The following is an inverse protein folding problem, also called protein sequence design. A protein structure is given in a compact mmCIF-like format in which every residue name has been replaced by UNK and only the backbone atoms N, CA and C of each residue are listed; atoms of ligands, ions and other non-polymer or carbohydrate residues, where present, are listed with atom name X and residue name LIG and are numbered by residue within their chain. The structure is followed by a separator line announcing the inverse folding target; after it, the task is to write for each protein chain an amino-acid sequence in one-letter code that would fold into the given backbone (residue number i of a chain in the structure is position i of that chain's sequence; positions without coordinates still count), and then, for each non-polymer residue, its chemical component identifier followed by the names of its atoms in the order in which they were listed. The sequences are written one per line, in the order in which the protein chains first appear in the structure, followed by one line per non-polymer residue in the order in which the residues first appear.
data_IF_585435612496
#
_entry.id   IF_585435612496
#
_cell.length_a   1.000
_cell.length_b   1.000
_cell.length_c   1.000
_cell.angle_alpha   90.00
_cell.angle_beta   90.00
_cell.angle_gamma   90.00
#
_symmetry.space_group_name_H-M   'P 1'
#
loop_
_entity.id
_entity.type
_entity.pdbx_description
1 polymer ?
#
# COMPACT_ATOMS: atom_id res chain seq x y z
N UNK A 1 -33.40 83.83 -25.62
CA UNK A 1 -32.79 83.46 -24.71
C UNK A 1 -33.35 82.18 -23.97
N UNK A 2 -32.90 81.33 -24.34
CA UNK A 2 -33.08 79.71 -23.92
C UNK A 2 -31.26 79.14 -24.23
N UNK A 3 -31.38 79.36 -22.40
CA UNK A 3 -29.76 78.75 -22.23
C UNK A 3 -29.63 76.82 -22.47
N UNK A 4 -28.65 77.17 -23.13
CA UNK A 4 -27.45 75.47 -23.08
C UNK A 4 -27.17 74.96 -21.84
N UNK A 5 -28.11 74.23 -21.47
CA UNK A 5 -27.47 73.17 -20.11
C UNK A 5 -28.13 71.81 -19.66
N UNK A 6 -28.66 71.16 -20.86
CA UNK A 6 -29.12 69.82 -20.47
C UNK A 6 -28.08 68.80 -22.10
N UNK A 7 -26.90 68.70 -22.00
CA UNK A 7 -26.26 68.35 -22.74
C UNK A 7 -25.06 67.54 -22.04
N UNK A 8 -24.51 67.77 -20.98
CA UNK A 8 -23.54 66.98 -20.10
C UNK A 8 -23.82 65.66 -19.28
N UNK A 9 -25.40 65.07 -19.03
CA UNK A 9 -25.58 63.81 -18.49
C UNK A 9 -25.40 62.59 -19.15
N UNK A 10 -25.27 62.60 -20.64
CA UNK A 10 -25.74 61.32 -21.42
C UNK A 10 -24.07 60.94 -22.10
N UNK A 11 -23.52 61.53 -22.03
CA UNK A 11 -22.10 61.25 -22.51
C UNK A 11 -21.19 60.20 -21.46
N UNK A 12 -21.04 60.67 -20.40
CA UNK A 12 -20.21 60.06 -18.95
C UNK A 12 -20.47 58.49 -18.94
N UNK A 13 -22.11 58.32 -19.09
CA UNK A 13 -22.07 56.82 -18.45
C UNK A 13 -21.93 56.05 -20.01
N UNK A 14 -21.74 56.26 -20.77
CA UNK A 14 -21.83 55.14 -22.08
C UNK A 14 -20.25 54.99 -22.70
N UNK A 15 -19.12 55.68 -21.33
CA UNK A 15 -18.00 55.61 -21.72
C UNK A 15 -17.32 54.61 -20.50
N UNK A 16 -18.57 54.65 -19.78
CA UNK A 16 -18.01 53.89 -18.90
C UNK A 16 -18.10 52.28 -18.51
N UNK A 17 -19.41 52.62 -19.69
CA UNK A 17 -19.76 50.54 -19.72
C UNK A 17 -18.84 49.77 -20.45
N UNK A 18 -18.18 50.29 -21.48
CA UNK A 18 -16.86 49.72 -22.51
C UNK A 18 -15.80 49.71 -21.52
N UNK A 19 -15.30 50.33 -20.42
CA UNK A 19 -14.42 50.43 -19.38
C UNK A 19 -14.57 49.03 -18.66
N UNK A 20 -15.72 49.18 -17.52
CA UNK A 20 -16.60 47.70 -16.84
C UNK A 20 -16.26 46.81 -17.64
N UNK A 21 -16.74 46.70 -18.94
CA UNK A 21 -16.95 45.28 -19.64
C UNK A 21 -15.03 45.45 -20.03
N UNK A 22 -13.87 45.90 -19.77
CA UNK A 22 -12.58 45.55 -20.59
C UNK A 22 -12.45 45.11 -18.69
N UNK A 23 -12.77 45.58 -18.31
CA UNK A 23 -12.18 44.93 -16.81
C UNK A 23 -12.43 43.62 -16.32
N UNK A 24 -13.81 43.74 -16.96
CA UNK A 24 -14.26 42.16 -16.67
C UNK A 24 -13.86 41.47 -17.56
N UNK A 25 -13.58 41.72 -18.74
CA UNK A 25 -13.05 40.39 -19.68
C UNK A 25 -11.32 40.20 -19.05
N UNK A 26 -10.42 41.33 -18.60
CA UNK A 26 -9.49 40.62 -18.16
C UNK A 26 -9.87 39.99 -16.41
N UNK A 27 -10.28 40.34 -15.74
CA UNK A 27 -10.55 39.02 -14.90
C UNK A 27 -10.76 38.00 -15.28
N UNK A 28 -12.07 37.84 -16.65
CA UNK A 28 -11.81 36.56 -16.75
C UNK A 28 -10.92 35.75 -17.55
N UNK A 29 -10.57 36.53 -18.32
CA UNK A 29 -8.98 36.17 -18.68
C UNK A 29 -7.93 35.42 -18.04
N UNK A 30 -7.66 36.39 -16.56
CA UNK A 30 -7.01 36.09 -15.97
C UNK A 30 -7.72 34.70 -14.82
N UNK A 31 -8.55 34.38 -14.52
CA UNK A 31 -9.50 33.69 -14.00
C UNK A 31 -9.58 32.23 -14.80
N UNK A 32 -9.04 32.20 -16.09
CA UNK A 32 -9.57 31.15 -17.28
C UNK A 32 -8.10 30.58 -17.23
N UNK A 33 -6.87 31.93 -16.91
CA UNK A 33 -5.59 31.16 -16.86
C UNK A 33 -5.38 30.44 -15.82
N UNK A 34 -5.67 31.07 -14.66
CA UNK A 34 -5.50 30.17 -13.53
C UNK A 34 -6.40 28.84 -13.17
N UNK A 35 -7.46 28.78 -13.85
CA UNK A 35 -8.03 27.61 -13.96
C UNK A 35 -7.52 26.48 -15.05
N UNK A 36 -7.08 27.09 -16.04
CA UNK A 36 -6.48 26.11 -16.92
C UNK A 36 -5.18 25.42 -16.25
N UNK A 37 -3.96 26.63 -15.93
CA UNK A 37 -2.97 26.08 -14.89
C UNK A 37 -3.27 25.48 -13.49
N UNK A 38 -4.89 24.97 -12.76
CA UNK A 38 -5.04 24.00 -11.94
C UNK A 38 -5.64 22.63 -12.54
N UNK A 39 -6.08 23.00 -13.91
CA UNK A 39 -6.31 21.47 -14.57
C UNK A 39 -5.15 20.93 -14.85
N UNK A 40 -4.17 21.97 -15.42
CA UNK A 40 -3.08 20.83 -15.61
C UNK A 40 -2.16 20.66 -14.65
N UNK A 41 -2.22 21.55 -13.22
CA UNK A 41 -1.34 20.96 -12.44
C UNK A 41 -2.63 19.17 -11.96
N UNK A 42 -3.64 19.31 -11.61
CA UNK A 42 -4.51 17.61 -11.37
C UNK A 42 -3.90 16.49 -12.48
N UNK A 43 -4.24 17.35 -13.47
CA UNK A 43 -3.46 16.08 -14.77
C UNK A 43 -2.68 15.14 -14.57
N UNK A 44 -1.45 16.37 -14.05
CA UNK A 44 0.17 16.00 -13.47
C UNK A 44 0.05 15.13 -12.25
N UNK A 45 -0.92 15.85 -10.95
CA UNK A 45 -1.06 14.78 -9.99
C UNK A 45 -1.65 13.91 -10.32
N UNK A 46 -2.90 13.63 -11.22
CA UNK A 46 -3.20 12.11 -11.46
C UNK A 46 -2.40 10.94 -12.09
N UNK A 47 -1.91 11.67 -13.18
CA UNK A 47 -0.38 10.82 -13.87
C UNK A 47 0.18 10.66 -12.93
N UNK A 48 0.88 11.11 -12.04
CA UNK A 48 1.77 11.02 -10.60
C UNK A 48 1.03 9.53 -10.05
N UNK A 49 0.04 9.92 -9.37
CA UNK A 49 -0.43 8.62 -8.69
C UNK A 49 -1.03 7.32 -9.52
N UNK A 50 -1.50 7.74 -10.84
CA UNK A 50 -1.70 6.42 -11.36
C UNK A 50 -0.10 5.63 -11.57
N UNK A 51 1.02 6.22 -11.91
CA UNK A 51 2.54 5.38 -11.85
C UNK A 51 2.82 5.02 -10.89
N UNK A 52 2.47 5.71 -9.51
CA UNK A 52 3.06 5.64 -8.38
C UNK A 52 2.02 4.16 -7.89
N UNK A 53 0.76 3.90 -8.22
CA UNK A 53 -0.07 3.46 -7.60
C UNK A 53 -0.31 1.52 -8.49
N UNK A 54 0.65 1.71 -9.77
CA UNK A 54 1.00 0.70 -10.42
C UNK A 54 2.57 0.38 -9.79
N UNK A 55 3.50 1.35 -9.61
CA UNK A 55 4.69 0.17 -8.93
C UNK A 55 4.37 -0.05 -7.74
N UNK A 56 3.41 0.44 -7.00
CA UNK A 56 3.03 -0.51 -5.51
C UNK A 56 2.54 -1.36 -6.04
N UNK A 57 1.59 -1.51 -6.68
CA UNK A 57 1.00 -3.12 -7.31
C UNK A 57 1.95 -4.23 -7.78
N UNK A 58 2.90 -3.66 -8.37
CA UNK A 58 4.18 -4.54 -9.15
C UNK A 58 5.15 -4.94 -8.01
N UNK A 59 5.07 -3.89 -6.87
CA UNK A 59 5.60 -4.60 -5.72
C UNK A 59 4.73 -5.19 -4.89
N UNK A 60 3.60 -5.46 -4.65
CA UNK A 60 2.92 -6.36 -4.03
C UNK A 60 3.30 -7.46 -4.54
N UNK A 61 2.96 -7.58 -5.79
CA UNK A 61 2.58 -9.02 -6.54
C UNK A 61 4.40 -9.52 -6.58
N UNK A 62 5.13 -9.05 -6.35
CA UNK A 62 6.59 -9.83 -6.60
C UNK A 62 6.66 -9.56 -4.85
N UNK A 63 6.13 -9.12 -3.63
CA UNK A 63 6.33 -9.61 -2.34
C UNK A 63 5.39 -10.61 -1.96
N UNK A 64 4.24 -11.02 -2.83
CA UNK A 64 3.05 -11.95 -2.58
C UNK A 64 3.68 -13.50 -3.19
N UNK A 65 4.63 -12.88 -4.16
CA UNK A 65 5.44 -14.54 -4.96
C UNK A 65 6.59 -15.01 -3.63
N UNK A 66 7.30 -13.96 -3.29
CA UNK A 66 8.12 -14.36 -2.50
C UNK A 66 7.68 -14.84 -1.02
N UNK A 67 6.77 -14.32 -0.50
CA UNK A 67 6.39 -15.01 0.29
C UNK A 67 5.72 -16.98 0.44
N UNK A 68 5.07 -16.65 -1.14
CA UNK A 68 4.55 -18.08 -1.56
C UNK A 68 5.90 -18.85 -1.65
N UNK A 69 6.45 -18.17 -2.83
CA UNK A 69 8.13 -19.53 -2.57
C UNK A 69 9.05 -19.65 -1.15
N UNK A 70 8.91 -18.45 0.03
CA UNK A 70 9.39 -18.49 1.07
C UNK A 70 8.44 -20.08 1.56
N UNK A 71 7.28 -19.58 2.26
CA UNK A 71 6.04 -20.68 2.48
C UNK A 71 6.63 -22.57 1.94
N UNK A 72 6.64 -22.62 0.45
CA UNK A 72 7.00 -23.65 0.20
C UNK A 72 8.44 -23.99 0.84
N UNK A 73 9.23 -23.52 0.36
CA UNK A 73 10.59 -23.67 1.05
C UNK A 73 10.71 -23.91 2.15
N UNK A 74 10.05 -23.56 3.21
CA UNK A 74 9.50 -24.07 5.12
C UNK A 74 8.77 -25.12 5.18
N UNK A 75 7.78 -25.72 4.03
CA UNK A 75 7.16 -27.06 4.11
C UNK A 75 8.38 -28.02 3.57
N UNK A 76 8.88 -27.59 2.72
CA UNK A 76 10.34 -28.55 2.09
C UNK A 76 11.18 -28.89 3.14
N UNK A 77 11.39 -27.77 4.53
CA UNK A 77 12.64 -27.77 4.90
C UNK A 77 12.39 -28.23 6.32
N UNK A 78 10.71 -28.21 6.77
CA UNK A 78 10.17 -28.46 7.61
C UNK A 78 9.00 -29.79 7.69
N UNK A 79 8.73 -30.12 6.53
CA UNK A 79 7.87 -31.08 6.61
C UNK A 79 7.98 -32.60 7.20
N UNK A 80 8.98 -32.94 7.23
CA UNK A 80 9.00 -34.08 8.10
C UNK A 80 8.51 -33.92 10.18
N UNK A 81 8.88 -32.89 10.42
CA UNK A 81 8.21 -32.32 11.62
C UNK A 81 7.07 -32.19 11.83
N UNK A 82 6.43 -32.95 13.10
CA UNK A 82 5.46 -33.35 13.84
C UNK A 82 5.86 -32.41 14.90
N UNK A 83 4.59 -31.02 14.99
CA UNK A 83 4.64 -30.48 16.23
C UNK A 83 3.38 -31.00 17.01
N UNK A 84 3.14 -31.71 18.23
CA UNK A 84 2.48 -31.52 19.67
C UNK A 84 1.30 -30.04 19.65
N UNK A 85 0.18 -30.61 19.50
CA UNK A 85 -0.86 -29.72 19.45
C UNK A 85 -0.79 -29.25 20.99
N UNK A 86 -0.68 -28.06 21.06
CA UNK A 86 -0.91 -27.23 22.00
C UNK A 86 -2.09 -26.33 22.35
N UNK A 87 -3.27 -26.96 22.26
CA UNK A 87 -4.47 -25.89 22.81
C UNK A 87 -4.47 -25.89 24.27
N UNK A 88 -4.57 -24.12 24.48
CA UNK A 88 -4.39 -23.72 25.81
C UNK A 88 -5.54 -24.33 26.53
N UNK A 89 -6.86 -24.37 26.13
CA UNK A 89 -8.34 -24.73 26.13
C UNK A 89 -8.15 -26.64 26.58
N UNK A 90 -7.68 -27.19 26.09
CA UNK A 90 -7.79 -28.53 26.16
C UNK A 90 -6.09 -29.68 26.34
N UNK A 91 -6.09 -29.20 27.46
CA UNK A 91 -4.69 -30.51 27.33
C UNK A 91 -4.82 -31.96 27.09
N UNK A 92 -5.62 -32.58 26.82
CA UNK A 92 -5.72 -33.73 26.16
C UNK A 92 -6.12 -33.68 24.76
N UNK A 93 -6.14 -32.52 24.05
CA UNK A 93 -5.82 -32.55 22.57
C UNK A 93 -4.49 -33.20 22.03
N UNK A 94 -4.77 -34.65 21.61
CA UNK A 94 -3.81 -35.36 21.11
C UNK A 94 -3.77 -35.13 19.47
N UNK A 95 -3.67 -34.11 19.40
CA UNK A 95 -4.03 -33.37 17.32
C UNK A 95 -1.90 -33.05 17.75
N UNK A 96 -1.97 -33.78 16.27
CA UNK A 96 -0.24 -33.23 15.73
C UNK A 96 -0.55 -32.49 14.77
N UNK A 97 0.33 -31.13 14.34
CA UNK A 97 0.53 -30.40 13.29
C UNK A 97 1.30 -30.79 12.49
N UNK A 98 1.62 -30.85 10.99
CA UNK A 98 2.31 -30.84 10.08
C UNK A 98 2.34 -29.39 9.65
N UNK A 99 3.35 -29.12 8.87
CA UNK A 99 3.76 -27.50 8.21
C UNK A 99 2.98 -28.20 6.77
N UNK A 100 1.92 -27.59 5.83
CA UNK A 100 1.90 -27.11 4.92
C UNK A 100 1.54 -25.74 4.48
N UNK A 101 1.53 -25.60 3.19
CA UNK A 101 1.44 -23.99 2.65
C UNK A 101 0.51 -23.08 3.09
N UNK A 102 -0.33 -23.79 3.75
CA UNK A 102 -2.08 -22.96 3.80
C UNK A 102 -1.63 -23.33 5.30
N UNK A 103 -0.64 -23.85 6.47
CA UNK A 103 -0.49 -23.75 7.89
C UNK A 103 0.42 -23.61 8.15
N UNK A 104 1.78 -22.55 7.40
CA UNK A 104 2.99 -22.28 7.83
C UNK A 104 3.31 -20.88 8.83
N UNK A 105 2.15 -20.43 8.99
CA UNK A 105 1.54 -19.38 10.31
C UNK A 105 1.35 -20.20 11.31
N UNK A 106 0.40 -20.59 11.13
CA UNK A 106 -0.14 -21.70 12.57
C UNK A 106 0.68 -21.96 13.10
N UNK A 107 1.56 -23.24 12.26
CA UNK A 107 3.24 -24.14 12.35
C UNK A 107 3.72 -23.30 13.17
N UNK A 108 3.97 -22.26 12.13
CA UNK A 108 5.27 -21.03 13.14
C UNK A 108 4.98 -19.95 14.67
N UNK A 109 3.81 -19.94 14.40
CA UNK A 109 2.72 -19.36 16.38
C UNK A 109 3.31 -20.47 16.77
N UNK A 110 2.77 -21.64 16.89
CA UNK A 110 2.82 -22.31 17.83
C UNK A 110 4.05 -23.06 18.02
N UNK A 111 5.09 -23.69 17.32
CA UNK A 111 6.31 -23.37 17.30
C UNK A 111 7.14 -22.56 17.92
N UNK A 112 6.46 -20.80 17.95
CA UNK A 112 6.95 -20.00 18.91
C UNK A 112 6.83 -20.33 20.47
N UNK A 113 5.19 -20.66 20.27
CA UNK A 113 4.76 -20.67 21.45
C UNK A 113 5.43 -21.79 22.92
N UNK A 114 5.79 -23.02 21.75
CA UNK A 114 6.61 -24.29 22.64
C UNK A 114 7.70 -24.07 22.80
N UNK A 115 8.92 -22.91 22.14
CA UNK A 115 10.04 -22.56 22.33
C UNK A 115 9.92 -21.61 23.66
N UNK A 116 9.05 -20.67 23.75
CA UNK A 116 8.47 -20.07 24.78
C UNK A 116 8.39 -20.40 26.14
N UNK A 117 7.33 -21.40 25.74
CA UNK A 117 7.17 -22.31 27.18
C UNK A 117 8.05 -23.43 27.76
N UNK A 118 9.17 -23.46 27.10
CA UNK A 118 10.50 -24.78 26.82
C UNK A 118 9.74 -25.84 27.19
N UNK A 119 8.71 -26.02 26.72
CA UNK A 119 8.31 -27.44 25.95
C UNK A 119 8.30 -28.25 24.71
N UNK A 120 8.87 -29.57 25.09
CA UNK A 120 9.18 -30.45 24.10
C UNK A 120 10.29 -29.87 23.01
N UNK A 121 11.18 -29.09 23.71
CA UNK A 121 12.62 -28.78 23.34
C UNK A 121 13.50 -29.53 23.10
N UNK A 122 13.08 -31.23 22.28
CA UNK A 122 13.42 -31.94 21.52
C UNK A 122 13.22 -31.65 20.15
N UNK A 123 11.58 -31.37 20.22
CA UNK A 123 11.23 -31.11 18.88
C UNK A 123 11.71 -29.83 18.54
N UNK A 124 11.76 -28.52 19.45
CA UNK A 124 12.30 -27.49 18.91
C UNK A 124 13.55 -27.39 18.32
N UNK A 125 14.59 -28.38 18.84
CA UNK A 125 15.97 -28.28 18.80
C UNK A 125 15.86 -29.15 17.52
N UNK A 126 15.06 -30.04 16.83
CA UNK A 126 14.75 -30.47 15.89
C UNK A 126 14.59 -29.56 14.77
N UNK A 127 14.10 -28.66 15.01
CA UNK A 127 13.54 -27.94 14.00
C UNK A 127 14.61 -26.59 13.44
N UNK A 128 15.22 -26.07 14.64
CA UNK A 128 16.64 -25.89 14.82
C UNK A 128 17.95 -26.82 13.76
N UNK A 129 17.67 -27.23 13.82
CA UNK A 129 18.92 -28.40 13.27
C UNK A 129 18.93 -28.77 11.63
N UNK A 130 16.79 -28.46 11.57
CA UNK A 130 16.40 -28.69 9.87
C UNK A 130 16.80 -27.55 9.54
N UNK A 131 16.84 -26.51 9.83
CA UNK A 131 16.53 -25.00 9.41
C UNK A 131 18.10 -24.67 9.19
N UNK A 132 18.91 -24.76 10.05
CA UNK A 132 20.40 -25.03 10.00
C UNK A 132 20.81 -25.58 8.39
N UNK A 133 20.26 -27.38 8.56
CA UNK A 133 20.44 -27.72 7.62
C UNK A 133 19.84 -27.47 6.10
N UNK A 134 18.48 -26.88 6.02
CA UNK A 134 18.04 -26.61 4.71
C UNK A 134 18.84 -25.34 4.18
N UNK A 135 19.33 -24.11 5.32
CA UNK A 135 20.16 -23.22 5.21
C UNK A 135 21.30 -23.68 4.02
N UNK A 136 22.09 -24.79 4.78
CA UNK A 136 23.48 -24.91 4.27
C UNK A 136 23.22 -26.00 3.18
N UNK A 137 22.25 -26.31 2.46
CA UNK A 137 21.88 -27.21 1.37
C UNK A 137 21.02 -25.94 0.68
N UNK A 138 20.94 -24.78 0.70
CA UNK A 138 20.65 -23.94 -0.35
C UNK A 138 18.88 -24.04 -0.76
N UNK A 139 18.14 -25.46 0.50
CA UNK A 139 16.81 -24.88 0.51
C UNK A 139 16.13 -24.24 0.63
N UNK A 140 16.29 -23.15 1.94
CA UNK A 140 15.86 -21.81 2.19
C UNK A 140 16.60 -20.85 1.21
N UNK A 141 16.23 -20.37 0.28
CA UNK A 141 17.19 -19.88 -0.64
C UNK A 141 17.26 -18.38 -0.22
N UNK A 142 15.74 -17.74 0.13
CA UNK A 142 15.82 -16.38 0.58
C UNK A 142 16.04 -15.74 2.07
N UNK A 143 16.49 -16.89 2.66
CA UNK A 143 17.17 -16.46 3.86
C UNK A 143 18.53 -16.63 3.92
N UNK A 144 19.15 -16.38 2.69
CA UNK A 144 20.61 -16.14 2.29
C UNK A 144 21.07 -15.05 1.57
#
# INVERSE_FOLDING_TARGET
FLSPRNRLGAHTDHQLIPSLLSLQAIQLEEETALLSKHVDNLVNAEAKTKSQLQAYQEQLDNEEQLLKRLYKELVAALGEIVLPHTTVNDPNSKGTERITETSVESFLSQLGQLHKSKQHMDVVNKVIQALNSAIAKKVLKLLV
#
